data_IF_772771143929
#
_entry.id   IF_772771143929
#
_cell.length_a   1.000
_cell.length_b   1.000
_cell.length_c   1.000
_cell.angle_alpha   90.00
_cell.angle_beta   90.00
_cell.angle_gamma   90.00
#
_symmetry.space_group_name_H-M   'P 1'
#
loop_
_entity.id
_entity.type
_entity.pdbx_description
1 polymer ?
#
# COMPACT_ATOMS: atom_id res chain seq x y z
N UNK A 6 -13.76 -19.21 -9.03
CA UNK A 6 -13.19 -19.59 -7.73
C UNK A 6 -11.97 -18.76 -7.40
N UNK A 7 -10.88 -18.99 -8.12
CA UNK A 7 -9.61 -18.32 -7.84
C UNK A 7 -9.72 -16.82 -8.08
N UNK A 8 -10.53 -16.44 -9.05
CA UNK A 8 -10.77 -15.03 -9.35
C UNK A 8 -11.41 -14.32 -8.16
N UNK A 9 -12.43 -14.94 -7.58
CA UNK A 9 -13.10 -14.40 -6.41
C UNK A 9 -12.17 -14.36 -5.20
N UNK A 10 -11.34 -15.38 -5.07
CA UNK A 10 -10.39 -15.47 -3.97
C UNK A 10 -9.36 -14.35 -4.04
N UNK A 11 -8.86 -14.10 -5.25
CA UNK A 11 -7.88 -13.04 -5.47
C UNK A 11 -8.50 -11.67 -5.23
N UNK A 12 -9.75 -11.50 -5.65
CA UNK A 12 -10.48 -10.27 -5.41
C UNK A 12 -10.65 -10.01 -3.91
N UNK A 13 -10.97 -11.06 -3.17
CA UNK A 13 -11.10 -10.96 -1.72
C UNK A 13 -9.79 -10.54 -1.07
N UNK A 14 -8.69 -11.09 -1.58
CA UNK A 14 -7.35 -10.72 -1.10
C UNK A 14 -7.07 -9.25 -1.37
N UNK A 15 -7.47 -8.78 -2.54
CA UNK A 15 -7.28 -7.38 -2.92
C UNK A 15 -8.09 -6.46 -2.02
N UNK A 16 -9.25 -6.92 -1.59
CA UNK A 16 -10.07 -6.17 -0.65
C UNK A 16 -9.38 -6.03 0.70
N UNK A 17 -8.74 -7.10 1.14
CA UNK A 17 -7.98 -7.08 2.39
C UNK A 17 -6.77 -6.15 2.27
N UNK A 18 -6.14 -6.16 1.10
CA UNK A 18 -5.03 -5.26 0.82
C UNK A 18 -5.48 -3.81 0.83
N UNK A 19 -6.65 -3.55 0.26
CA UNK A 19 -7.25 -2.22 0.29
C UNK A 19 -7.52 -1.77 1.72
N UNK A 20 -7.93 -2.71 2.56
CA UNK A 20 -8.08 -2.45 3.99
C UNK A 20 -6.77 -1.99 4.60
N UNK A 21 -5.68 -2.66 4.25
CA UNK A 21 -4.35 -2.28 4.73
C UNK A 21 -3.96 -0.90 4.20
N UNK A 22 -4.36 -0.60 2.98
CA UNK A 22 -4.15 0.72 2.40
C UNK A 22 -4.89 1.79 3.18
N UNK A 23 -6.11 1.47 3.62
CA UNK A 23 -6.92 2.38 4.40
C UNK A 23 -6.28 2.67 5.75
N UNK A 24 -5.68 1.63 6.34
CA UNK A 24 -4.96 1.78 7.60
C UNK A 24 -3.77 2.73 7.44
N UNK A 25 -3.01 2.53 6.37
CA UNK A 25 -1.86 3.37 6.09
C UNK A 25 -2.29 4.80 5.78
N UNK A 26 -3.37 4.94 5.03
CA UNK A 26 -3.91 6.24 4.69
C UNK A 26 -4.32 7.03 5.93
N UNK A 27 -4.94 6.33 6.88
CA UNK A 27 -5.34 6.93 8.13
C UNK A 27 -4.13 7.44 8.92
N UNK A 28 -3.13 6.59 9.07
CA UNK A 28 -1.93 6.94 9.80
C UNK A 28 -1.15 8.05 9.11
N UNK A 29 -1.14 8.01 7.78
CA UNK A 29 -0.35 8.95 6.99
C UNK A 29 -1.10 10.26 6.80
N UNK A 30 -2.31 10.33 7.35
CA UNK A 30 -3.07 11.58 7.36
C UNK A 30 -3.12 12.18 8.76
N UNK A 31 -3.28 11.33 9.76
CA UNK A 31 -3.42 11.78 11.14
C UNK A 31 -2.08 12.18 11.73
N UNK A 32 -1.02 11.51 11.30
CA UNK A 32 0.33 11.80 11.78
C UNK A 32 0.95 12.94 10.99
N UNK A 33 1.95 13.59 11.60
CA UNK A 33 2.61 14.73 10.97
C UNK A 33 3.97 14.33 10.41
N UNK A 34 4.15 14.55 9.11
CA UNK A 34 5.37 14.11 8.43
C UNK A 34 6.62 14.64 9.12
N UNK A 35 6.54 15.88 9.58
CA UNK A 35 7.71 16.57 10.12
C UNK A 35 7.91 16.25 11.60
N UNK A 36 6.87 15.70 12.22
CA UNK A 36 6.90 15.42 13.65
C UNK A 36 6.64 13.94 13.93
N UNK A 37 6.65 13.13 12.87
CA UNK A 37 6.45 11.70 13.01
C UNK A 37 7.50 11.08 13.93
N UNK A 38 7.02 10.30 14.89
CA UNK A 38 7.91 9.64 15.85
C UNK A 38 8.61 8.44 15.23
N UNK A 39 9.79 8.13 15.74
CA UNK A 39 10.55 6.97 15.27
C UNK A 39 9.70 5.70 15.33
N UNK A 40 8.92 5.57 16.40
CA UNK A 40 8.03 4.42 16.55
C UNK A 40 6.93 4.41 15.50
N UNK A 41 6.39 5.60 15.23
CA UNK A 41 5.34 5.74 14.23
C UNK A 41 5.86 5.39 12.83
N UNK A 42 7.08 5.82 12.54
CA UNK A 42 7.70 5.55 11.25
C UNK A 42 8.11 4.09 11.12
N UNK A 43 8.47 3.49 12.25
CA UNK A 43 8.78 2.06 12.29
C UNK A 43 7.55 1.22 11.96
N UNK A 44 6.41 1.59 12.54
CA UNK A 44 5.15 0.93 12.26
C UNK A 44 4.74 1.13 10.81
N UNK A 45 4.90 2.36 10.32
CA UNK A 45 4.60 2.67 8.92
C UNK A 45 5.54 1.92 7.98
N UNK A 46 6.78 1.74 8.40
CA UNK A 46 7.78 1.05 7.60
C UNK A 46 7.42 -0.44 7.44
N UNK A 47 7.03 -1.06 8.55
CA UNK A 47 6.66 -2.47 8.54
C UNK A 47 5.41 -2.69 7.70
N UNK A 48 4.43 -1.80 7.83
CA UNK A 48 3.22 -1.86 7.03
C UNK A 48 3.51 -1.57 5.56
N UNK A 49 4.45 -0.67 5.32
CA UNK A 49 4.88 -0.36 3.96
C UNK A 49 5.55 -1.57 3.30
N UNK A 50 6.31 -2.32 4.10
CA UNK A 50 6.93 -3.55 3.62
C UNK A 50 5.89 -4.58 3.23
N UNK A 51 4.83 -4.67 4.02
CA UNK A 51 3.70 -5.53 3.69
C UNK A 51 3.02 -5.09 2.40
N UNK A 52 2.82 -3.78 2.26
CA UNK A 52 2.20 -3.22 1.07
C UNK A 52 3.06 -3.45 -0.17
N UNK A 53 4.38 -3.43 0.03
CA UNK A 53 5.32 -3.69 -1.05
C UNK A 53 5.27 -5.15 -1.49
N UNK A 54 5.12 -6.04 -0.52
CA UNK A 54 4.94 -7.46 -0.80
C UNK A 54 3.64 -7.71 -1.56
N UNK A 55 2.59 -7.01 -1.16
CA UNK A 55 1.29 -7.11 -1.83
C UNK A 55 1.34 -6.46 -3.22
N UNK A 56 2.16 -5.43 -3.34
CA UNK A 56 2.39 -4.77 -4.63
C UNK A 56 2.98 -5.75 -5.64
N UNK A 57 3.99 -6.49 -5.21
CA UNK A 57 4.60 -7.50 -6.05
C UNK A 57 3.60 -8.60 -6.41
N UNK A 58 2.80 -9.01 -5.43
CA UNK A 58 1.74 -9.97 -5.66
C UNK A 58 0.79 -9.50 -6.77
N UNK A 59 0.39 -8.24 -6.69
CA UNK A 59 -0.46 -7.65 -7.72
C UNK A 59 0.23 -7.66 -9.08
N UNK A 60 1.48 -7.22 -9.11
CA UNK A 60 2.22 -7.11 -10.36
C UNK A 60 2.36 -8.47 -11.05
N UNK A 61 2.41 -9.53 -10.25
CA UNK A 61 2.50 -10.89 -10.78
C UNK A 61 1.18 -11.31 -11.42
N UNK A 62 0.09 -10.75 -10.93
CA UNK A 62 -1.25 -11.19 -11.32
C UNK A 62 -1.74 -10.44 -12.55
N UNK A 63 -1.37 -9.16 -12.65
CA UNK A 63 -1.94 -8.29 -13.67
C UNK A 63 -1.83 -8.90 -15.05
N UNK A 64 -0.64 -9.37 -15.40
CA UNK A 64 -0.38 -9.92 -16.73
C UNK A 64 -0.91 -11.34 -16.85
N UNK A 65 -1.24 -11.95 -15.71
CA UNK A 65 -1.66 -13.34 -15.69
C UNK A 65 -3.18 -13.45 -15.58
N UNK A 66 -3.84 -12.33 -15.31
CA UNK A 66 -5.29 -12.30 -15.21
C UNK A 66 -5.92 -11.64 -16.43
N UNK A 67 -6.73 -12.41 -17.15
CA UNK A 67 -7.42 -11.91 -18.32
C UNK A 67 -8.76 -11.29 -17.94
N UNK A 68 -9.27 -11.67 -16.78
CA UNK A 68 -10.55 -11.15 -16.29
C UNK A 68 -10.50 -9.64 -16.11
N UNK A 69 -11.44 -8.94 -16.74
CA UNK A 69 -11.44 -7.49 -16.77
C UNK A 69 -11.67 -6.91 -15.38
N UNK A 70 -12.56 -7.55 -14.62
CA UNK A 70 -12.95 -7.06 -13.30
C UNK A 70 -11.79 -7.20 -12.32
N UNK A 71 -11.19 -8.37 -12.28
CA UNK A 71 -10.08 -8.65 -11.37
C UNK A 71 -8.84 -7.84 -11.76
N UNK A 72 -8.60 -7.73 -13.06
CA UNK A 72 -7.48 -6.95 -13.57
C UNK A 72 -7.65 -5.47 -13.21
N UNK A 73 -8.87 -4.97 -13.33
CA UNK A 73 -9.18 -3.61 -12.91
C UNK A 73 -8.89 -3.41 -11.42
N UNK A 74 -9.31 -4.38 -10.61
CA UNK A 74 -9.05 -4.32 -9.18
C UNK A 74 -7.55 -4.36 -8.88
N UNK A 75 -6.83 -5.16 -9.64
CA UNK A 75 -5.38 -5.26 -9.51
C UNK A 75 -4.71 -3.91 -9.77
N UNK A 76 -5.14 -3.25 -10.84
CA UNK A 76 -4.57 -1.97 -11.23
C UNK A 76 -4.88 -0.89 -10.21
N UNK A 77 -6.11 -0.93 -9.68
CA UNK A 77 -6.53 0.04 -8.67
C UNK A 77 -5.73 -0.11 -7.39
N UNK A 78 -5.57 -1.35 -6.94
CA UNK A 78 -4.79 -1.63 -5.73
C UNK A 78 -3.32 -1.28 -5.92
N UNK A 79 -2.79 -1.58 -7.10
CA UNK A 79 -1.42 -1.21 -7.45
C UNK A 79 -1.20 0.29 -7.27
N UNK A 80 -2.12 1.08 -7.80
CA UNK A 80 -2.02 2.54 -7.73
C UNK A 80 -2.10 3.02 -6.28
N UNK A 81 -3.01 2.40 -5.52
CA UNK A 81 -3.19 2.76 -4.11
C UNK A 81 -1.94 2.44 -3.29
N UNK A 82 -1.31 1.31 -3.60
CA UNK A 82 -0.09 0.91 -2.91
C UNK A 82 1.07 1.83 -3.25
N UNK A 83 1.09 2.32 -4.49
CA UNK A 83 2.08 3.31 -4.91
C UNK A 83 1.89 4.62 -4.16
N UNK A 84 0.64 4.99 -3.93
CA UNK A 84 0.32 6.21 -3.17
C UNK A 84 0.78 6.08 -1.73
N UNK A 85 0.59 4.91 -1.14
CA UNK A 85 1.05 4.65 0.22
C UNK A 85 2.57 4.69 0.30
N UNK A 86 3.23 4.09 -0.69
CA UNK A 86 4.69 4.08 -0.74
C UNK A 86 5.25 5.50 -0.78
N UNK A 87 4.73 6.30 -1.69
CA UNK A 87 5.23 7.66 -1.90
C UNK A 87 4.91 8.56 -0.70
N UNK A 88 3.74 8.35 -0.12
CA UNK A 88 3.33 9.11 1.05
C UNK A 88 4.21 8.80 2.25
N UNK A 89 4.53 7.52 2.42
CA UNK A 89 5.45 7.09 3.47
C UNK A 89 6.83 7.68 3.25
N UNK A 90 7.29 7.67 2.01
CA UNK A 90 8.56 8.29 1.65
C UNK A 90 8.57 9.77 2.01
N UNK A 91 7.46 10.45 1.77
CA UNK A 91 7.32 11.85 2.12
C UNK A 91 7.47 12.05 3.63
N UNK A 92 6.85 11.17 4.40
CA UNK A 92 7.00 11.20 5.86
C UNK A 92 8.45 11.15 6.26
N UNK A 93 9.19 10.21 5.69
CA UNK A 93 10.61 10.05 6.00
C UNK A 93 11.39 11.29 5.62
N UNK A 94 11.12 11.83 4.44
CA UNK A 94 11.84 13.00 3.94
C UNK A 94 11.57 14.22 4.80
N UNK A 95 10.32 14.40 5.19
CA UNK A 95 9.92 15.57 5.98
C UNK A 95 10.49 15.50 7.39
N UNK A 96 10.54 14.30 7.95
CA UNK A 96 11.04 14.09 9.29
C UNK A 96 12.56 14.32 9.36
N UNK A 97 13.26 13.87 8.32
CA UNK A 97 14.71 14.00 8.26
C UNK A 97 15.12 15.35 7.71
N UNK A 98 14.19 16.02 7.03
CA UNK A 98 14.44 17.34 6.47
C UNK A 98 15.20 17.24 5.16
N UNK A 99 14.91 16.20 4.39
CA UNK A 99 15.60 15.96 3.12
C UNK A 99 14.62 15.97 1.95
N UNK A 100 13.50 16.66 2.13
CA UNK A 100 12.48 16.75 1.09
C UNK A 100 12.96 17.64 -0.06
#
# INVERSE_FOLDING_TARGET
GPLGSEQIGKLRSELEMVSGNVRVMSEMLTELVPTQAEPADLELLQELNRTCRAMQQRVLELIPQIANEQLTEELLIVNDNLNNVFLRHERFERFRTGQT
#
